data_IF_707209428895
#
_entry.id   IF_707209428895
#
_cell.length_a   1.000
_cell.length_b   1.000
_cell.length_c   1.000
_cell.angle_alpha   90.00
_cell.angle_beta   90.00
_cell.angle_gamma   90.00
#
_symmetry.space_group_name_H-M   'P 1'
#
loop_
_entity.id
_entity.type
_entity.pdbx_description
1 polymer ?
#
# COMPACT_ATOMS: atom_id res chain seq x y z
N UNK A 1 2.48 3.75 9.64
CA UNK A 1 2.67 2.65 10.83
C UNK A 1 2.13 1.41 10.48
N UNK A 2 3.18 0.61 10.35
CA UNK A 2 2.66 -1.17 9.84
C UNK A 2 3.19 -1.90 11.21
N UNK A 3 2.20 -3.13 11.29
CA UNK A 3 2.33 -3.69 12.24
C UNK A 3 3.35 -5.22 11.65
N UNK A 4 4.44 -5.64 12.54
CA UNK A 4 4.67 -7.27 11.88
C UNK A 4 3.76 -8.11 11.94
N UNK A 5 3.70 -9.08 11.38
CA UNK A 5 3.03 -10.51 11.38
C UNK A 5 2.80 -10.95 12.51
N UNK A 6 3.26 -11.30 13.83
CA UNK A 6 3.07 -11.68 14.67
C UNK A 6 2.52 -10.65 15.67
N UNK A 7 2.42 -9.31 15.21
CA UNK A 7 1.59 -8.36 15.97
C UNK A 7 2.73 -8.16 17.24
N UNK A 8 3.79 -8.18 17.29
CA UNK A 8 5.19 -7.27 18.15
C UNK A 8 6.02 -6.20 18.00
N UNK A 9 5.83 -6.24 16.76
CA UNK A 9 6.62 -4.39 16.63
C UNK A 9 6.24 -4.00 15.70
N UNK A 10 6.22 -2.60 16.00
CA UNK A 10 5.41 -1.96 15.09
C UNK A 10 6.72 -1.10 14.09
N UNK A 11 6.68 -0.82 12.85
CA UNK A 11 7.50 0.34 11.87
C UNK A 11 6.68 1.60 11.55
N UNK A 12 7.07 2.52 11.67
CA UNK A 12 6.54 4.09 11.45
C UNK A 12 7.42 5.02 10.87
N UNK A 13 7.36 5.64 10.35
CA UNK A 13 7.69 7.01 9.77
C UNK A 13 8.08 7.98 10.77
N UNK A 14 9.32 8.67 11.05
CA UNK A 14 9.50 9.44 12.04
C UNK A 14 10.54 10.62 11.46
N UNK A 15 10.09 11.80 11.15
CA UNK A 15 11.02 13.17 11.15
C UNK A 15 11.89 12.11 9.35
N UNK A 16 11.48 11.48 8.38
CA UNK A 16 11.37 11.02 7.42
C UNK A 16 12.79 9.71 7.34
N UNK A 17 12.87 9.05 8.17
CA UNK A 17 12.82 7.95 8.45
C UNK A 17 12.02 6.51 9.20
N UNK A 18 12.69 5.88 9.05
CA UNK A 18 11.97 4.52 9.48
C UNK A 18 12.22 4.58 10.78
N UNK A 19 11.32 3.68 11.76
CA UNK A 19 11.27 4.08 13.32
C UNK A 19 11.04 2.55 13.66
N UNK A 20 11.43 1.79 14.50
CA UNK A 20 10.69 0.45 15.24
C UNK A 20 10.52 0.52 16.73
N UNK A 21 9.31 0.15 17.01
CA UNK A 21 9.43 0.03 18.33
C UNK A 21 8.37 -1.60 18.91
N UNK A 22 8.38 -1.99 20.46
CA UNK A 22 7.08 -2.85 20.61
C UNK A 22 5.99 -2.53 20.35
N UNK A 23 4.73 -3.68 19.78
CA UNK A 23 3.61 -3.13 20.12
C UNK A 23 3.53 -2.75 21.30
N UNK A 24 3.78 -3.35 22.58
CA UNK A 24 3.58 -2.89 23.75
C UNK A 24 4.06 -1.69 24.61
N UNK A 25 4.94 -0.53 23.56
CA UNK A 25 5.06 0.62 23.87
C UNK A 25 6.45 0.19 24.27
N UNK A 26 7.53 1.54 24.61
CA UNK A 26 8.87 1.17 25.13
C UNK A 26 9.76 2.40 24.16
N UNK A 27 10.90 2.24 24.36
CA UNK A 27 12.16 2.87 23.39
C UNK A 27 11.81 2.87 22.00
N UNK A 28 11.42 3.46 20.79
CA UNK A 28 11.58 3.51 19.39
C UNK A 28 13.01 3.72 19.10
N UNK A 29 13.39 3.08 17.55
CA UNK A 29 14.74 2.73 17.46
C UNK A 29 14.47 3.24 15.70
N UNK A 30 15.80 3.69 15.47
CA UNK A 30 15.71 3.87 13.90
C UNK A 30 16.23 2.73 13.14
N UNK A 31 15.58 2.49 11.71
CA UNK A 31 15.73 1.43 10.89
C UNK A 31 16.64 1.63 9.85
N UNK A 32 16.14 3.02 9.69
CA UNK A 32 16.61 3.86 8.74
C UNK A 32 17.47 5.27 9.30
N UNK A 33 18.37 5.55 8.66
CA UNK A 33 18.94 6.92 9.30
C UNK A 33 19.58 7.79 7.20
N UNK A 34 19.13 8.58 6.89
CA UNK A 34 19.69 8.76 5.84
C UNK A 34 18.86 10.20 5.33
N UNK A 35 19.21 11.22 4.57
CA UNK A 35 19.04 12.17 4.40
C UNK A 35 17.52 12.38 3.24
N UNK A 36 17.17 11.21 2.87
CA UNK A 36 15.78 11.48 2.16
C UNK A 36 14.85 11.04 2.53
N UNK A 37 13.48 10.82 1.87
CA UNK A 37 12.31 10.51 3.12
C UNK A 37 11.94 9.21 2.62
N UNK A 38 12.09 8.23 3.60
CA UNK A 38 11.68 6.84 3.94
C UNK A 38 10.15 6.87 4.77
N UNK A 39 9.20 6.08 3.68
CA UNK A 39 8.05 6.08 4.21
C UNK A 39 6.87 5.40 3.63
N UNK A 40 5.48 4.45 3.95
CA UNK A 40 4.98 3.24 4.05
C UNK A 40 5.87 2.08 4.00
N UNK A 41 6.62 2.27 4.88
CA UNK A 41 6.92 0.41 5.24
C UNK A 41 5.70 -0.65 5.04
N UNK A 42 5.99 -1.51 4.59
CA UNK A 42 5.32 -2.82 4.53
C UNK A 42 5.95 -3.86 5.07
N UNK A 43 5.08 -4.75 6.05
CA UNK A 43 6.17 -6.14 6.04
C UNK A 43 6.44 -7.48 5.33
N UNK A 44 7.26 -8.34 5.39
CA UNK A 44 7.38 -9.38 4.78
C UNK A 44 6.22 -10.17 5.78
N UNK A 45 5.65 -11.34 5.21
CA UNK A 45 4.83 -12.35 5.76
C UNK A 45 5.67 -13.00 7.16
N UNK A 46 6.99 -13.30 6.55
CA UNK A 46 7.92 -14.06 7.63
C UNK A 46 8.40 -13.13 8.40
N UNK A 47 7.84 -11.56 8.13
CA UNK A 47 8.42 -10.78 9.61
C UNK A 47 9.83 -10.51 9.14
N UNK A 48 10.93 -10.58 8.20
CA UNK A 48 12.36 -10.36 8.23
C UNK A 48 12.79 -9.39 7.30
N UNK A 49 11.48 -8.60 6.53
CA UNK A 49 12.19 -7.69 5.60
C UNK A 49 11.36 -6.50 5.64
N UNK A 50 11.34 -5.71 5.43
CA UNK A 50 10.78 -4.04 5.26
C UNK A 50 11.24 -3.85 4.00
N UNK A 51 9.63 -3.70 2.76
CA UNK A 51 9.38 -2.68 1.77
C UNK A 51 8.87 -1.69 2.27
N UNK A 52 10.00 -0.43 1.60
CA UNK A 52 9.31 0.94 1.74
C UNK A 52 9.95 1.70 0.96
N UNK A 53 9.04 2.89 0.58
CA UNK A 53 9.03 3.85 -0.39
C UNK A 53 10.13 5.21 0.07
N UNK A 54 11.43 5.15 -0.79
CA UNK A 54 12.11 6.56 -0.88
C UNK A 54 12.92 7.15 -1.78
N UNK A 55 12.80 8.48 -1.97
CA UNK A 55 13.31 9.22 -2.85
C UNK A 55 15.16 9.93 -2.84
N UNK A 56 15.73 8.21 -2.26
CA UNK A 56 16.90 8.88 -2.30
C UNK A 56 17.72 9.28 -3.56
N UNK A 57 17.23 8.71 -4.78
CA UNK A 57 17.49 8.97 -5.95
C UNK A 57 16.78 10.25 -7.11
N UNK A 58 16.16 10.72 -6.04
CA UNK A 58 15.02 12.45 -6.58
C UNK A 58 13.92 11.49 -6.74
N UNK A 59 13.05 10.38 -7.01
CA UNK A 59 11.75 10.07 -6.68
C UNK A 59 11.46 9.22 -5.59
N UNK A 60 10.18 9.04 -5.67
CA UNK A 60 10.10 7.58 -5.17
C UNK A 60 10.03 6.19 -5.43
N UNK A 61 11.11 5.39 -5.22
CA UNK A 61 11.57 4.12 -5.64
C UNK A 61 11.55 3.19 -4.68
N UNK A 62 10.91 2.11 -5.05
CA UNK A 62 11.03 0.45 -3.80
C UNK A 62 12.21 0.20 -3.31
N UNK A 63 12.47 0.49 -1.90
CA UNK A 63 13.73 -0.20 -1.46
C UNK A 63 13.28 -1.39 -0.41
N UNK A 64 13.79 -2.54 0.02
CA UNK A 64 14.17 -3.22 0.89
C UNK A 64 15.32 -2.85 2.02
N UNK A 65 14.85 -3.00 3.67
CA UNK A 65 15.88 -3.64 4.11
C UNK A 65 15.69 -4.68 5.55
N UNK A 66 16.26 -5.13 6.28
CA UNK A 66 16.11 -6.15 6.92
C UNK A 66 15.79 -5.90 8.64
N UNK A 67 14.44 -6.07 8.98
CA UNK A 67 13.95 -5.72 10.59
C UNK A 67 14.87 -5.77 11.04
N UNK A 68 15.99 -6.35 11.42
CA UNK A 68 17.28 -5.84 12.34
C UNK A 68 18.30 -5.20 11.87
N UNK A 69 17.64 -4.30 10.56
CA UNK A 69 18.65 -3.16 9.84
C UNK A 69 19.99 -3.71 8.88
N UNK A 70 20.50 -2.79 8.49
CA UNK A 70 21.45 -2.73 7.63
C UNK A 70 21.42 -2.34 6.23
N UNK A 71 21.56 -2.55 4.70
CA UNK A 71 21.63 -1.62 3.69
C UNK A 71 20.13 -1.45 3.66
N UNK A 72 20.03 -0.96 2.94
CA UNK A 72 19.05 -0.34 2.06
C UNK A 72 18.85 -0.86 0.63
N UNK A 73 18.28 -1.82 0.40
CA UNK A 73 18.44 -2.24 -1.00
C UNK A 73 17.32 -1.58 -2.14
N UNK A 74 17.66 -0.89 -3.39
CA UNK A 74 16.94 -0.23 -4.15
C UNK A 74 16.22 -1.45 -5.13
N UNK A 75 14.78 -1.89 -5.08
CA UNK A 75 14.11 -2.44 -5.78
C UNK A 75 13.91 -2.40 -7.18
N UNK A 76 13.62 -1.00 -7.59
CA UNK A 76 12.87 -0.02 -8.48
C UNK A 76 13.96 0.83 -9.15
N UNK A 77 14.03 1.53 -10.45
CA UNK A 77 14.45 2.34 -10.85
C UNK A 77 13.80 3.32 -12.15
N UNK A 78 12.74 3.54 -11.67
CA UNK A 78 11.32 4.34 -12.61
C UNK A 78 11.21 5.61 -12.32
N UNK A 79 11.38 6.45 -13.33
CA UNK A 79 11.11 7.61 -13.00
C UNK A 79 9.91 8.23 -12.20
N UNK A 80 8.49 7.38 -12.28
CA UNK A 80 7.38 7.99 -11.68
C UNK A 80 7.53 7.56 -10.29
N UNK A 81 6.56 8.24 -9.30
CA UNK A 81 6.31 7.25 -7.96
C UNK A 81 5.89 6.35 -7.84
N UNK A 82 6.60 5.14 -6.97
CA UNK A 82 6.44 4.35 -6.88
C UNK A 82 6.01 4.07 -5.12
N UNK A 83 4.71 3.19 -4.27
CA UNK A 83 4.78 3.39 -3.62
C UNK A 83 3.88 1.24 -2.88
N UNK A 84 4.64 1.35 -2.07
CA UNK A 84 4.50 -0.34 -1.94
C UNK A 84 2.89 -0.60 -0.80
N UNK A 85 2.45 -1.34 -1.56
CA UNK A 85 1.11 -2.12 -0.89
C UNK A 85 1.58 -3.32 -0.06
N UNK A 86 1.68 -4.00 -0.42
CA UNK A 86 1.90 -5.56 0.20
C UNK A 86 2.94 -6.57 -0.48
N UNK A 87 3.47 -7.38 0.72
CA UNK A 87 3.81 -8.87 -0.10
C UNK A 87 2.63 -9.59 -0.60
N UNK A 88 3.20 -10.74 -1.47
CA UNK A 88 2.49 -11.68 -1.73
C UNK A 88 2.73 -12.87 -0.85
N UNK A 89 1.56 -13.59 -1.00
CA UNK A 89 1.91 -14.62 0.09
C UNK A 89 2.77 -15.35 0.64
N UNK A 90 3.82 -15.80 -0.94
CA UNK A 90 5.02 -16.49 -0.82
C UNK A 90 6.27 -15.40 -0.53
N UNK A 91 6.43 -14.41 -0.05
CA UNK A 91 7.10 -13.62 -0.02
C UNK A 91 8.10 -13.17 -1.31
N UNK A 92 7.06 -13.83 -2.23
CA UNK A 92 8.48 -13.83 -3.78
C UNK A 92 8.16 -12.35 -4.53
N UNK A 93 7.32 -11.39 -4.33
CA UNK A 93 6.76 -10.58 -4.62
C UNK A 93 6.09 -9.39 -3.92
N UNK A 94 6.55 -7.84 -4.14
CA UNK A 94 5.59 -6.97 -3.84
C UNK A 94 4.72 -6.39 -4.48
N UNK A 95 3.83 -5.99 -4.22
CA UNK A 95 2.79 -5.08 -4.88
C UNK A 95 2.90 -3.84 -4.42
N UNK A 96 2.65 -2.78 -5.80
CA UNK A 96 2.68 -1.42 -5.67
C UNK A 96 2.29 -0.74 -6.70
N UNK A 97 1.72 0.69 -5.85
CA UNK A 97 1.17 1.86 -6.88
C UNK A 97 2.10 2.46 -7.67
N UNK A 98 1.79 2.80 -8.74
CA UNK A 98 2.55 3.69 -9.95
C UNK A 98 1.72 4.17 -10.67
N UNK A 99 1.88 5.39 -11.44
CA UNK A 99 1.54 6.16 -12.50
C UNK A 99 2.87 5.94 -13.44
N UNK A 100 2.72 4.81 -13.93
CA UNK A 100 3.93 4.91 -14.74
C UNK A 100 3.40 4.92 -16.42
N UNK A 101 3.81 5.09 -17.12
CA UNK A 101 3.24 5.28 -18.60
C UNK A 101 2.95 4.10 -19.29
N UNK A 102 2.00 3.80 -19.72
CA UNK A 102 1.54 2.74 -20.52
C UNK A 102 2.04 2.70 -22.10
N UNK A 103 2.55 1.91 -22.79
CA UNK A 103 3.04 1.88 -23.87
C UNK A 103 2.03 2.60 -24.95
N UNK A 104 2.56 3.34 -25.58
CA UNK A 104 2.03 4.47 -26.77
C UNK A 104 1.16 4.23 -27.61
N UNK A 105 1.11 2.99 -27.59
CA UNK A 105 -0.16 2.44 -28.82
C UNK A 105 -1.60 2.00 -27.50
N UNK A 106 -1.57 2.44 -26.17
CA UNK A 106 -2.57 1.86 -24.99
C UNK A 106 -2.82 3.52 -24.10
N UNK A 107 -1.84 4.51 -24.49
CA UNK A 107 -1.53 5.80 -23.84
C UNK A 107 -2.86 6.13 -23.51
N UNK A 108 -3.61 6.69 -22.20
CA UNK A 108 -5.05 7.40 -22.12
C UNK A 108 -4.81 8.50 -21.02
N UNK A 109 -3.83 9.07 -21.66
CA UNK A 109 -3.66 10.25 -20.82
C UNK A 109 -3.25 10.00 -18.83
N UNK A 110 -2.22 9.03 -18.57
CA UNK A 110 -1.78 8.35 -17.71
C UNK A 110 -1.64 10.20 -16.64
N UNK A 111 -2.29 9.96 -15.90
CA UNK A 111 -1.67 11.21 -14.65
C UNK A 111 -1.72 10.83 -13.17
N UNK A 112 -0.60 11.58 -12.83
CA UNK A 112 0.02 11.08 -11.07
C UNK A 112 -1.26 11.09 -10.10
N UNK A 113 -2.64 11.55 -10.29
CA UNK A 113 -3.72 10.77 -9.65
C UNK A 113 -4.38 9.54 -9.88
N UNK A 114 -4.08 8.86 -10.80
CA UNK A 114 -4.56 7.26 -10.96
C UNK A 114 -3.27 6.42 -11.33
N UNK A 115 -2.61 5.94 -10.24
CA UNK A 115 -1.88 5.13 -9.82
C UNK A 115 -2.36 3.65 -10.42
N UNK A 116 -2.04 2.81 -11.39
CA UNK A 116 -1.93 1.37 -11.68
C UNK A 116 -1.47 0.25 -10.50
N UNK A 117 -1.57 -0.97 -10.51
CA UNK A 117 -1.03 -2.02 -9.62
C UNK A 117 0.27 -2.88 -10.91
N UNK A 118 1.34 -2.41 -9.94
CA UNK A 118 2.65 -3.53 -10.57
C UNK A 118 2.76 -4.02 -9.70
N UNK A 119 3.70 -5.16 -10.05
CA UNK A 119 4.42 -6.19 -9.20
C UNK A 119 5.93 -6.57 -9.43
N UNK A 120 6.75 -6.15 -8.42
CA UNK A 120 8.67 -6.60 -8.75
C UNK A 120 8.32 -8.07 -7.36
N UNK A 121 9.94 -8.76 -8.33
CA UNK A 121 10.83 -9.40 -7.38
C UNK A 121 11.15 -8.76 -6.00
N UNK A 122 10.69 -9.55 -4.97
CA UNK A 122 11.47 -9.19 -3.01
C UNK A 122 13.27 -8.94 -3.94
N UNK A 123 13.96 -9.82 -4.46
CA UNK A 123 15.16 -9.26 -5.67
C UNK A 123 15.58 -8.32 -6.37
N UNK A 124 14.43 -7.65 -6.40
CA UNK A 124 14.49 -6.45 -7.95
C UNK A 124 14.26 -6.94 -8.74
N UNK A 125 14.46 -6.46 -10.01
CA UNK A 125 14.41 -6.92 -11.71
C UNK A 125 12.96 -5.98 -12.48
N UNK A 126 12.63 -6.63 -13.43
CA UNK A 126 11.61 -6.12 -14.27
C UNK A 126 10.63 -6.50 -13.66
N UNK A 127 9.75 -5.46 -13.74
CA UNK A 127 8.54 -4.68 -13.30
C UNK A 127 7.42 -5.25 -14.10
N UNK A 128 6.34 -5.80 -13.67
CA UNK A 128 5.39 -6.13 -14.92
C UNK A 128 4.13 -5.96 -14.17
N UNK A 129 3.21 -5.29 -14.67
CA UNK A 129 1.85 -4.89 -14.35
C UNK A 129 1.34 -5.77 -13.70
N UNK A 130 0.28 -5.71 -12.67
CA UNK A 130 -0.66 -6.81 -12.29
C UNK A 130 -2.17 -6.42 -12.13
N UNK A 131 -2.88 -4.99 -12.45
CA UNK A 131 -3.50 -4.53 -12.80
C UNK A 131 -3.85 -2.59 -13.19
N UNK A 132 -4.23 -3.09 -14.57
CA UNK A 132 -4.91 -1.56 -14.86
C UNK A 132 -5.69 -0.61 -14.14
N UNK A 133 -6.03 -1.38 -13.16
CA UNK A 133 -7.21 -0.76 -12.23
C UNK A 133 -6.56 0.42 -11.14
N UNK A 134 -7.06 1.58 -11.25
CA UNK A 134 -6.63 2.97 -10.37
C UNK A 134 -6.82 2.27 -8.92
N UNK A 135 -5.88 1.65 -8.08
CA UNK A 135 -5.90 1.71 -7.04
C UNK A 135 -4.82 1.73 -5.80
N UNK A 136 -5.66 2.21 -4.66
CA UNK A 136 -4.47 2.40 -3.44
C UNK A 136 -4.62 1.67 -2.31
N UNK A 137 -3.84 1.14 -1.64
CA UNK A 137 -3.41 -0.16 -0.13
C UNK A 137 -4.10 -0.87 -0.39
N UNK A 138 -3.71 -1.69 -1.16
CA UNK A 138 -3.89 -3.25 -1.75
C UNK A 138 -3.25 -4.02 -0.59
N UNK A 139 -4.22 -4.90 -0.46
CA UNK A 139 -4.17 -6.14 0.47
C UNK A 139 -4.11 -7.35 -0.30
N UNK A 140 -3.98 -8.59 -0.18
CA UNK A 140 -3.47 -9.76 -0.23
C UNK A 140 -4.54 -10.31 0.82
N UNK A 141 -5.71 -11.55 0.38
CA UNK A 141 -6.52 -11.91 1.14
C UNK A 141 -5.26 -13.57 1.49
N UNK A 142 -5.83 -14.42 2.48
CA UNK A 142 -5.04 -15.34 3.35
C UNK A 142 -4.20 -16.43 2.01
N UNK A 143 -5.02 -16.48 1.35
CA UNK A 143 -4.48 -17.61 0.08
C UNK A 143 -4.17 -16.85 -0.88
N UNK A 144 -3.95 -15.75 -1.40
CA UNK A 144 -3.64 -14.98 -2.29
C UNK A 144 -4.74 -14.47 -3.40
N UNK A 145 -5.59 -15.37 -3.41
CA UNK A 145 -6.51 -15.11 -4.76
C UNK A 145 -7.62 -14.04 -4.88
N UNK A 146 -7.58 -13.59 -3.46
CA UNK A 146 -8.51 -11.90 -3.69
C UNK A 146 -7.29 -10.33 -3.91
N UNK A 147 -7.69 -9.38 -4.61
CA UNK A 147 -7.09 -8.26 -3.81
C UNK A 147 -7.83 -7.10 -3.10
N UNK A 148 -7.72 -7.44 -1.54
CA UNK A 148 -8.91 -5.77 -1.13
C UNK A 148 -8.06 -4.23 -1.68
N UNK A 149 -8.64 -3.83 -1.62
CA UNK A 149 -8.47 -1.92 -1.84
C UNK A 149 -9.39 -1.09 -1.92
N UNK A 150 -8.54 0.12 -2.06
CA UNK A 150 -9.98 1.12 -2.10
C UNK A 150 -9.45 1.86 -3.45
N UNK A 151 -10.47 2.35 -4.26
CA UNK A 151 -10.35 2.72 -5.60
C UNK A 151 -9.69 4.35 -5.80
N UNK A 152 -8.88 4.89 -6.60
CA UNK A 152 -8.52 6.03 -7.19
C UNK A 152 -9.10 6.78 -8.15
N UNK A 153 -10.15 7.38 -8.43
CA UNK A 153 -10.64 8.02 -9.01
C UNK A 153 -10.13 9.51 -9.21
N UNK A 154 -9.32 9.92 -8.52
CA UNK A 154 -8.57 11.18 -9.27
C UNK A 154 -8.04 11.95 -8.04
N UNK A 155 -7.69 13.06 -8.16
CA UNK A 155 -6.69 13.69 -7.39
C UNK A 155 -7.75 14.42 -5.93
N UNK A 156 -8.02 14.02 -5.20
CA UNK A 156 -8.48 13.89 -4.06
C UNK A 156 -7.50 15.03 -2.98
N UNK A 157 -8.22 16.22 -2.53
CA UNK A 157 -8.09 16.55 -1.14
C UNK A 157 -7.73 15.97 0.00
N UNK A 158 -7.03 15.43 0.46
CA UNK A 158 -7.12 14.33 1.54
C UNK A 158 -7.46 15.31 2.83
N UNK A 159 -7.34 16.79 2.80
CA UNK A 159 -7.61 17.69 4.39
C UNK A 159 -8.82 17.55 4.16
N UNK A 160 -9.94 17.51 3.10
CA UNK A 160 -11.57 17.77 3.16
C UNK A 160 -12.11 16.92 4.00
N UNK A 161 -13.04 17.61 5.14
CA UNK A 161 -13.98 16.45 6.03
C UNK A 161 -15.51 16.57 5.64
N UNK A 162 -16.06 15.72 5.35
CA UNK A 162 -17.47 15.33 5.09
C UNK A 162 -17.73 15.40 3.39
N UNK A 163 -16.80 14.40 2.58
CA UNK A 163 -16.27 15.11 1.16
C UNK A 163 -17.80 13.83 0.49
N UNK A 164 -18.06 14.39 0.10
CA UNK A 164 -19.58 13.83 -0.97
C UNK A 164 -19.49 14.02 -2.13
N UNK A 165 -18.65 13.43 -3.36
CA UNK A 165 -17.94 13.34 -4.63
C UNK A 165 -17.73 12.30 -5.35
N UNK A 166 -18.04 12.39 -6.87
CA UNK A 166 -17.95 11.05 -7.79
C UNK A 166 -16.28 11.11 -7.19
N UNK A 167 -15.35 11.52 -6.67
CA UNK A 167 -14.21 10.96 -7.08
C UNK A 167 -14.05 9.97 -5.27
N UNK A 168 -14.73 10.44 -4.24
CA UNK A 168 -14.78 10.23 -3.12
C UNK A 168 -14.28 8.36 -3.11
N UNK A 169 -13.60 7.58 -2.46
CA UNK A 169 -13.28 6.19 -2.42
C UNK A 169 -13.95 5.10 -2.00
N UNK A 170 -14.18 3.98 -2.50
CA UNK A 170 -15.03 2.59 -2.02
C UNK A 170 -13.80 1.80 -2.23
N UNK A 171 -14.53 0.58 -1.36
CA UNK A 171 -13.79 -0.55 -1.56
C UNK A 171 -14.33 -1.17 -2.19
N UNK A 172 -13.06 -2.19 -2.73
CA UNK A 172 -13.83 -3.27 -3.51
C UNK A 172 -12.65 -4.42 -3.15
N UNK A 173 -13.15 -5.45 -3.85
CA UNK A 173 -12.16 -6.37 -4.06
C UNK A 173 -12.18 -7.31 -5.20
N UNK A 174 -11.08 -7.59 -5.77
CA UNK A 174 -10.66 -8.25 -6.77
C UNK A 174 -10.61 -10.01 -6.70
N UNK A 175 -11.00 -10.64 -7.76
CA UNK A 175 -11.03 -11.87 -7.50
C UNK A 175 -9.92 -12.07 -8.26
N UNK A 176 -8.98 -12.60 -8.18
CA UNK A 176 -8.12 -13.42 -9.51
C UNK A 176 -8.76 -14.72 -9.97
N UNK A 177 -9.28 -15.68 -9.83
CA UNK A 177 -9.89 -16.56 -10.10
C UNK A 177 -10.90 -16.22 -11.47
N UNK A 178 -11.63 -15.53 -10.91
CA UNK A 178 -13.04 -14.94 -11.67
C UNK A 178 -12.73 -13.80 -12.68
N UNK A 179 -11.24 -12.87 -12.41
CA UNK A 179 -11.18 -11.94 -12.92
C UNK A 179 -12.36 -11.07 -12.66
N UNK A 180 -13.27 -10.55 -11.79
CA UNK A 180 -13.92 -10.08 -10.87
C UNK A 180 -13.63 -8.82 -10.05
N UNK A 181 -13.95 -7.51 -10.54
CA UNK A 181 -13.76 -6.47 -8.93
C UNK A 181 -15.71 -6.09 -8.56
N UNK A 182 -15.06 -6.59 -7.78
CA UNK A 182 -17.10 -6.26 -6.32
C UNK A 182 -16.74 -5.11 -5.36
N UNK A 183 -17.35 -4.06 -5.42
CA UNK A 183 -17.64 -2.82 -4.69
C UNK A 183 -18.13 -3.71 -3.44
N UNK A 184 -17.21 -3.21 -2.04
CA UNK A 184 -18.14 -3.62 -1.52
C UNK A 184 -18.68 -2.60 -0.38
N UNK A 185 -18.80 -1.37 -0.31
CA UNK A 185 -19.08 -0.40 0.15
C UNK A 185 -19.91 0.67 -0.74
N UNK A 186 -20.80 1.47 0.10
CA UNK A 186 -21.86 2.22 -0.69
C UNK A 186 -22.06 3.29 -0.53
N UNK A 187 -21.36 3.51 0.89
CA UNK A 187 -21.59 5.11 1.30
C UNK A 187 -21.05 6.45 0.30
N UNK A 188 -22.00 7.45 0.40
CA UNK A 188 -21.47 8.18 -0.41
C UNK A 188 -20.05 9.28 -0.46
N UNK A 189 -19.18 8.71 0.04
CA UNK A 189 -18.33 9.90 1.06
C UNK A 189 -17.41 8.69 1.04
N UNK A 190 -15.64 9.26 1.66
CA UNK A 190 -14.67 8.67 2.04
C UNK A 190 -14.64 7.19 2.59
N UNK A 191 -14.35 6.08 1.80
CA UNK A 191 -14.04 4.86 2.55
C UNK A 191 -12.28 4.23 2.11
N UNK A 192 -12.08 3.88 2.83
CA UNK A 192 -9.86 4.08 2.83
C UNK A 192 -9.46 2.93 3.24
N UNK A 193 -8.19 2.55 3.19
CA UNK A 193 -7.25 2.01 3.64
C UNK A 193 -7.73 0.56 4.48
N UNK A 194 -8.49 -0.34 3.58
CA UNK A 194 -9.01 -1.71 3.87
C UNK A 194 -8.50 -2.78 4.25
N UNK A 195 -8.10 -3.32 5.31
CA UNK A 195 -7.57 -4.74 5.86
C UNK A 195 -8.16 -6.16 5.84
N UNK A 196 -8.10 -7.13 5.31
CA UNK A 196 -8.64 -8.36 5.59
C UNK A 196 -9.14 -8.54 7.37
N UNK A 197 -9.47 -9.26 7.65
CA UNK A 197 -10.00 -9.27 9.20
C UNK A 197 -10.79 -10.80 9.55
N UNK A 198 -10.17 -11.45 10.64
CA UNK A 198 -11.05 -12.76 11.18
C UNK A 198 -10.58 -13.88 9.95
N UNK A 199 -9.86 -14.15 9.53
CA UNK A 199 -9.05 -14.88 8.92
C UNK A 199 -10.38 -14.80 7.49
N UNK A 200 -9.95 -13.58 6.72
CA UNK A 200 -10.41 -13.27 5.38
C UNK A 200 -12.02 -13.29 5.75
N UNK A 201 -12.93 -12.90 6.97
CA UNK A 201 -14.68 -13.32 7.32
C UNK A 201 -14.80 -11.67 7.25
N UNK A 202 -14.11 -10.68 7.40
CA UNK A 202 -14.63 -9.16 7.61
C UNK A 202 -13.55 -8.13 7.10
N UNK A 203 -14.09 -7.15 6.89
CA UNK A 203 -13.00 -5.81 6.33
C UNK A 203 -12.91 -5.20 7.48
N UNK A 204 -11.93 -4.71 7.60
CA UNK A 204 -11.66 -3.50 8.59
C UNK A 204 -11.29 -2.19 8.01
N UNK A 205 -11.52 -1.17 7.94
CA UNK A 205 -11.46 -0.14 7.09
C UNK A 205 -11.86 1.77 7.74
N UNK A 206 -11.21 2.21 7.11
CA UNK A 206 -11.81 3.75 7.75
C UNK A 206 -12.67 4.53 6.70
N UNK A 207 -13.67 4.99 7.30
CA UNK A 207 -15.04 5.75 7.31
C UNK A 207 -15.79 6.90 7.53
N UNK A 208 -16.05 7.87 6.85
CA UNK A 208 -16.59 9.12 7.50
C UNK A 208 -18.01 8.93 7.66
N UNK A 209 -18.43 7.77 7.42
CA UNK A 209 -20.21 7.80 7.52
C UNK A 209 -20.68 8.94 8.95
N UNK A 210 -19.92 8.91 10.42
CA UNK A 210 -20.10 9.41 11.19
C UNK A 210 -20.41 10.84 10.94
N UNK A 211 -19.41 11.75 10.45
CA UNK A 211 -18.88 13.04 9.64
C UNK A 211 -17.23 12.98 10.10
N UNK A 212 -16.60 11.96 10.85
CA UNK A 212 -15.44 11.79 10.89
C UNK A 212 -15.02 10.73 10.42
N UNK A 213 -13.66 10.61 10.44
CA UNK A 213 -12.87 9.25 9.86
C UNK A 213 -13.06 8.32 11.49
N UNK A 214 -13.90 6.87 11.59
CA UNK A 214 -13.83 5.72 12.35
C UNK A 214 -13.24 4.99 11.68
N UNK A 215 -13.20 3.67 12.94
CA UNK A 215 -12.67 2.39 12.47
C UNK A 215 -14.01 1.94 11.89
N UNK A 216 -14.69 1.37 11.13
CA UNK A 216 -15.41 0.37 10.96
C UNK A 216 -15.10 -1.18 10.57
N UNK A 217 -16.25 -2.18 10.76
CA UNK A 217 -16.09 -3.33 10.33
C UNK A 217 -17.07 -3.62 9.71
N UNK A 218 -17.46 -5.27 9.27
CA UNK A 218 -18.36 -5.59 8.28
C UNK A 218 -17.67 -7.03 7.53
N UNK A 219 -18.77 -7.85 7.91
CA UNK A 219 -18.63 -9.15 7.20
C UNK A 219 -19.47 -9.85 6.00
#
# INVERSE_FOLDING_TARGET
>A
PSISPDGKTVVFTYKGDLWKVSSEGGNATPLTLHEAHDFMPVWSRDGKTICFASDRFGNFDLFSIPVEGGEARRLTFHSANEYPYDYSIDDKTIVFGSARMDLASNRQYPTGSQPELYQVSVNGGKVSMLLPTPAEDVKHNKDGSKLLYHDKKGGENTWRKHHTSSIARDLWVYDSKTQKHTKLTTFNGEDRNPIFADNDKSVVYLSETNGSFNVYKFA
#
